data_IF_097674757222
#
_entry.id   IF_097674757222
#
_cell.length_a   1.000
_cell.length_b   1.000
_cell.length_c   1.000
_cell.angle_alpha   90.00
_cell.angle_beta   90.00
_cell.angle_gamma   90.00
#
_symmetry.space_group_name_H-M   'P 1'
#
loop_
_entity.id
_entity.type
_entity.pdbx_description
1 polymer ?
#
# COMPACT_ATOMS: atom_id res chain seq x y z
N UNK A 1 -5.19 -10.24 -17.62
CA UNK A 1 -3.37 -10.37 -18.52
C UNK A 1 -2.67 -10.50 -17.10
N UNK A 2 -1.65 -10.93 -17.20
CA UNK A 2 -0.65 -11.15 -15.95
C UNK A 2 0.31 -10.25 -16.08
N UNK A 3 0.56 -9.44 -14.82
CA UNK A 3 1.63 -8.09 -14.88
C UNK A 3 3.08 -8.92 -14.54
N UNK A 4 4.03 -8.75 -15.42
CA UNK A 4 5.20 -9.33 -15.87
C UNK A 4 6.56 -9.06 -14.02
N UNK A 5 6.48 -10.53 -13.39
CA UNK A 5 7.31 -10.64 -12.45
C UNK A 5 8.43 -10.00 -12.07
N UNK A 6 8.93 -9.56 -13.30
CA UNK A 6 10.07 -8.50 -13.20
C UNK A 6 10.02 -7.55 -14.39
N UNK A 7 10.36 -6.17 -14.47
CA UNK A 7 10.75 -5.81 -15.64
C UNK A 7 12.15 -5.12 -15.75
N UNK A 8 12.55 -6.06 -15.99
CA UNK A 8 14.66 -6.48 -16.49
C UNK A 8 14.97 -5.59 -17.29
N UNK A 9 15.05 -3.89 -17.41
CA UNK A 9 15.40 -3.20 -18.01
C UNK A 9 15.49 -1.89 -17.76
N UNK A 10 14.36 -1.48 -17.06
CA UNK A 10 14.06 -0.24 -16.25
C UNK A 10 13.82 -0.06 -15.02
N UNK A 11 15.10 -0.03 -14.53
CA UNK A 11 15.39 -0.01 -12.76
C UNK A 11 14.65 1.57 -11.69
N UNK A 12 14.36 2.33 -12.97
CA UNK A 12 13.95 3.59 -12.55
C UNK A 12 12.40 3.77 -12.63
N UNK A 13 11.41 2.73 -12.83
CA UNK A 13 10.26 2.82 -12.96
C UNK A 13 9.44 2.79 -11.47
N UNK A 14 8.91 3.68 -10.57
CA UNK A 14 8.39 3.29 -9.56
C UNK A 14 6.78 2.53 -9.94
N UNK A 15 6.29 1.90 -9.39
CA UNK A 15 5.08 1.45 -9.69
C UNK A 15 4.39 2.01 -8.06
N UNK A 16 4.71 1.93 -7.31
CA UNK A 16 3.94 2.69 -6.35
C UNK A 16 2.56 3.76 -6.77
N UNK A 17 1.44 4.06 -6.14
CA UNK A 17 0.69 5.15 -6.42
C UNK A 17 0.92 5.69 -5.54
N UNK A 18 1.33 7.25 -5.72
CA UNK A 18 1.68 8.55 -4.70
C UNK A 18 0.26 8.71 -3.94
N UNK A 19 0.54 9.51 -2.84
CA UNK A 19 -0.74 9.54 -1.86
C UNK A 19 -1.92 10.27 -2.01
N UNK A 20 -1.36 11.68 -2.93
CA UNK A 20 -2.34 12.45 -3.70
C UNK A 20 -2.86 11.63 -4.62
N UNK A 21 -3.37 10.24 -5.51
CA UNK A 21 -3.55 9.75 -5.88
C UNK A 21 -4.39 8.75 -5.81
N UNK A 22 -4.57 8.58 -4.39
CA UNK A 22 -5.21 7.50 -3.88
C UNK A 22 -6.92 7.96 -4.11
N UNK A 23 -7.35 8.84 -4.16
CA UNK A 23 -8.44 9.35 -4.46
C UNK A 23 -9.33 8.63 -5.77
N UNK A 24 -8.09 8.72 -6.76
CA UNK A 24 -8.60 8.32 -8.16
C UNK A 24 -9.13 6.57 -7.73
N UNK A 25 -8.76 5.87 -6.96
CA UNK A 25 -9.05 4.33 -6.64
C UNK A 25 -10.63 4.50 -6.36
N UNK A 26 -10.98 5.87 -6.13
CA UNK A 26 -12.72 5.45 -5.58
C UNK A 26 -13.59 4.84 -6.90
N UNK A 27 -12.82 5.16 -7.95
CA UNK A 27 -13.65 4.82 -9.43
C UNK A 27 -13.24 3.43 -9.40
N UNK A 28 -12.84 2.67 -9.19
CA UNK A 28 -12.40 1.53 -9.59
C UNK A 28 -13.31 0.63 -8.77
N UNK A 29 -14.26 -0.17 -9.38
CA UNK A 29 -14.87 -1.08 -8.76
C UNK A 29 -14.09 -2.47 -8.11
N UNK A 30 -15.08 -2.92 -6.99
CA UNK A 30 -14.35 -4.50 -6.40
C UNK A 30 -13.07 -3.68 -5.25
N UNK A 31 -12.99 -5.33 -4.43
CA UNK A 31 -11.98 -5.30 -3.10
C UNK A 31 -10.35 -4.35 -3.78
N UNK A 32 -10.26 -3.88 -2.44
CA UNK A 32 -9.19 -3.14 -2.84
C UNK A 32 -7.92 -3.88 -1.61
N UNK A 33 -7.07 -4.05 -2.50
CA UNK A 33 -5.79 -3.79 -1.60
C UNK A 33 -4.53 -3.34 -1.19
N UNK A 34 -4.15 -2.40 -0.35
CA UNK A 34 -2.87 -1.67 -0.55
C UNK A 34 -1.54 -2.18 0.55
N UNK A 35 -0.46 -2.25 -0.38
CA UNK A 35 0.71 -2.22 0.41
C UNK A 35 1.47 -1.40 1.04
N UNK A 36 1.29 -1.00 2.25
CA UNK A 36 2.17 0.48 2.65
C UNK A 36 3.43 0.06 3.49
N UNK A 37 4.13 0.82 3.45
CA UNK A 37 5.40 0.61 4.27
C UNK A 37 5.17 1.13 5.40
N UNK A 38 5.95 -0.15 6.53
CA UNK A 38 6.50 -0.16 7.87
C UNK A 38 7.79 -0.45 8.51
N UNK A 39 7.82 0.02 9.24
CA UNK A 39 9.80 -0.11 10.28
C UNK A 39 9.57 -0.58 11.26
N UNK A 40 8.80 -2.04 12.22
CA UNK A 40 8.58 -1.49 13.29
C UNK A 40 9.60 -1.46 14.17
N UNK A 41 10.97 -1.44 13.71
CA UNK A 41 12.64 -0.98 14.28
C UNK A 41 12.11 1.05 14.72
N UNK A 42 11.67 1.50 13.57
CA UNK A 42 11.89 2.97 13.48
C UNK A 42 10.38 3.64 13.03
N UNK A 43 9.74 3.71 14.20
CA UNK A 43 8.10 4.22 13.73
C UNK A 43 7.71 4.91 12.82
N UNK A 44 9.33 6.35 12.91
CA UNK A 44 9.22 7.46 12.08
C UNK A 44 9.31 7.43 10.25
N UNK A 45 9.83 5.93 10.17
CA UNK A 45 9.84 5.65 8.91
C UNK A 45 8.96 4.86 7.96
N UNK A 46 8.02 4.69 8.92
CA UNK A 46 6.34 4.14 8.83
C UNK A 46 6.12 5.41 7.60
N UNK A 47 4.94 5.24 6.61
CA UNK A 47 3.93 5.85 5.21
C UNK A 47 2.85 6.42 6.82
N UNK A 48 2.97 7.27 7.43
CA UNK A 48 2.04 7.60 7.76
C UNK A 48 1.23 8.42 6.78
N UNK A 49 1.17 9.19 6.28
CA UNK A 49 0.43 10.06 4.75
C UNK A 49 -0.30 9.34 4.43
N UNK A 50 -0.13 7.80 4.12
CA UNK A 50 -0.37 7.17 3.48
C UNK A 50 -1.58 6.52 3.86
N UNK A 51 -1.28 5.87 5.63
CA UNK A 51 -2.32 5.12 6.22
C UNK A 51 -3.45 6.13 6.32
N UNK A 52 -3.07 7.85 7.02
CA UNK A 52 -4.08 8.41 7.10
C UNK A 52 -5.21 8.88 6.15
N UNK A 53 -4.67 8.99 5.13
CA UNK A 53 -4.99 9.00 3.50
C UNK A 53 -6.23 8.13 3.27
N UNK A 54 -5.63 6.77 3.46
CA UNK A 54 -6.45 5.71 2.87
C UNK A 54 -7.67 5.35 4.00
N UNK A 55 -7.63 5.30 5.21
CA UNK A 55 -8.40 5.42 6.29
C UNK A 55 -9.50 6.76 6.12
N UNK A 56 -9.51 7.92 5.56
CA UNK A 56 -9.90 8.86 5.36
C UNK A 56 -11.00 8.31 4.14
N UNK A 57 -10.25 7.93 2.74
CA UNK A 57 -11.07 7.07 1.77
C UNK A 57 -11.82 6.26 1.80
N UNK A 58 -11.27 5.15 2.68
CA UNK A 58 -11.85 4.47 3.01
C UNK A 58 -11.93 3.60 4.24
N UNK A 59 -12.74 4.14 5.05
CA UNK A 59 -13.22 4.29 6.73
C UNK A 59 -13.90 2.66 6.94
N UNK A 60 -14.80 1.99 5.98
CA UNK A 60 -14.89 0.42 6.30
C UNK A 60 -13.36 -0.62 5.65
N UNK A 61 -12.57 0.42 5.84
CA UNK A 61 -11.51 -0.55 5.26
C UNK A 61 -10.47 -1.38 6.50
N UNK A 62 -9.70 -2.62 6.59
CA UNK A 62 -9.31 -2.47 7.78
C UNK A 62 -7.58 -3.04 7.59
N UNK A 63 -6.94 -2.98 8.45
CA UNK A 63 -5.48 -2.37 8.67
C UNK A 63 -4.75 -4.13 9.42
N UNK A 64 -3.76 -4.34 8.86
CA UNK A 64 -2.99 -5.44 9.51
C UNK A 64 -1.57 -5.39 9.28
N UNK A 65 -0.73 -5.39 10.12
CA UNK A 65 1.04 -5.44 10.08
C UNK A 65 0.87 -6.82 9.60
N UNK A 66 2.42 -6.82 8.51
CA UNK A 66 2.80 -8.14 8.05
C UNK A 66 4.51 -7.86 8.79
N UNK A 67 4.47 -8.52 9.58
CA UNK A 67 6.30 -8.54 10.09
C UNK A 67 6.83 -9.83 9.49
N UNK A 68 8.19 -9.22 8.85
CA UNK A 68 8.84 -9.78 7.89
C UNK A 68 10.18 -10.46 9.02
N UNK A 69 10.60 -11.64 8.29
CA UNK A 69 12.08 -12.09 9.27
C UNK A 69 12.72 -11.78 9.04
N UNK A 70 12.41 -10.68 7.51
CA UNK A 70 13.65 -10.15 6.86
C UNK A 70 14.16 -7.97 7.45
N UNK A 71 15.01 -7.88 7.99
CA UNK A 71 14.69 -6.77 8.41
C UNK A 71 14.77 -5.07 8.00
N UNK A 72 13.17 -4.75 7.89
CA UNK A 72 13.28 -3.36 7.24
C UNK A 72 11.91 -3.84 6.12
N UNK A 73 11.65 -5.04 6.11
CA UNK A 73 10.63 -5.97 4.98
C UNK A 73 9.30 -6.08 5.55
N UNK A 74 8.88 -4.89 6.31
CA UNK A 74 7.37 -5.12 7.52
C UNK A 74 6.95 -4.15 6.13
N UNK A 75 5.51 -4.66 6.48
CA UNK A 75 4.21 -3.20 5.88
C UNK A 75 3.34 -3.72 6.11
N UNK A 76 2.55 -2.77 6.32
CA UNK A 76 0.39 -3.20 6.52
C UNK A 76 0.01 -2.96 4.98
N UNK A 77 -0.77 -4.53 5.37
CA UNK A 77 -1.83 -4.27 4.40
C UNK A 77 -3.11 -3.73 4.59
N UNK A 78 -3.34 -2.55 4.34
CA UNK A 78 -4.64 -1.94 4.13
C UNK A 78 -5.94 -2.86 3.46
N UNK A 79 -6.93 -3.07 3.54
CA UNK A 79 -7.78 -4.04 2.85
C UNK A 79 -9.20 -3.31 3.08
N UNK A 80 -10.08 -3.29 1.56
CA UNK A 80 -11.08 -2.40 1.33
C UNK A 80 -12.18 -4.00 0.88
N UNK A 81 -12.94 -3.78 1.26
CA UNK A 81 -14.43 -4.76 0.72
C UNK A 81 -15.04 -4.41 -0.49
N UNK A 82 -15.29 -4.87 -1.24
CA UNK A 82 -16.15 -4.58 -1.98
C UNK A 82 -17.62 -3.80 -1.59
N UNK A 83 -17.66 -2.51 -2.21
CA UNK A 83 -18.88 -2.03 -1.73
C UNK A 83 -20.27 -2.69 -2.24
#
# INVERSE_FOLDING_TARGET
TRLPGAWAGIPNRDFAIWPADLAGTLQLPGPKLFMVKANTQNAKANDQQTLDTLKQLYPQGSLTLRQSPVPGHDFWIFFVPAQ
#
